data_IF_453346456056
#
_entry.id   IF_453346456056
#
_cell.length_a   1.000
_cell.length_b   1.000
_cell.length_c   1.000
_cell.angle_alpha   90.00
_cell.angle_beta   90.00
_cell.angle_gamma   90.00
#
_symmetry.space_group_name_H-M   'P 1'
#
loop_
_entity.id
_entity.type
_entity.pdbx_description
1 polymer ?
#
# COMPACT_ATOMS: atom_id res chain seq x y z
N UNK A 1 -20.12 11.18 -14.22
CA UNK A 1 -19.22 11.24 -12.86
C UNK A 1 -18.49 9.19 -12.54
N UNK A 2 -17.49 8.84 -12.50
CA UNK A 2 -16.94 7.78 -12.57
C UNK A 2 -17.68 7.79 -10.52
N UNK A 3 -17.64 5.86 -10.38
CA UNK A 3 -17.77 5.97 -9.14
C UNK A 3 -17.56 4.93 -8.28
N UNK A 4 -16.89 4.36 -7.56
CA UNK A 4 -16.20 3.37 -6.58
C UNK A 4 -16.54 3.06 -5.32
N UNK A 5 -17.15 1.45 -5.04
CA UNK A 5 -17.06 1.18 -4.29
C UNK A 5 -16.18 0.22 -3.60
N UNK A 6 -16.54 0.88 -2.06
CA UNK A 6 -15.18 -0.03 -1.10
C UNK A 6 -15.84 -0.65 -0.20
N UNK A 7 -15.15 -1.43 0.66
CA UNK A 7 -15.95 -2.41 1.48
C UNK A 7 -15.19 -2.66 2.72
N UNK A 8 -15.76 -2.51 3.71
CA UNK A 8 -15.52 -3.72 5.01
C UNK A 8 -15.31 -2.17 6.32
N UNK A 9 -15.27 -2.57 7.63
CA UNK A 9 -15.43 -1.81 8.49
C UNK A 9 -14.22 -0.67 8.71
N UNK A 10 -12.85 -1.11 8.47
CA UNK A 10 -11.69 -0.33 8.67
C UNK A 10 -11.64 0.54 7.16
N UNK A 11 -11.76 0.03 5.77
CA UNK A 11 -11.89 0.78 4.94
C UNK A 11 -12.26 2.08 5.41
N UNK A 12 -13.43 2.30 5.61
CA UNK A 12 -14.71 2.91 5.48
C UNK A 12 -14.15 4.30 6.87
N UNK A 13 -13.47 3.16 7.98
CA UNK A 13 -13.29 4.32 8.75
C UNK A 13 -11.86 4.98 8.73
N UNK A 14 -11.20 4.82 7.53
CA UNK A 14 -9.56 5.36 7.45
C UNK A 14 -10.19 6.13 5.92
N UNK A 15 -10.97 5.88 5.26
CA UNK A 15 -11.43 6.84 4.00
C UNK A 15 -11.75 7.89 4.69
N UNK A 16 -12.85 7.77 5.83
CA UNK A 16 -13.34 9.35 6.16
C UNK A 16 -12.45 10.25 7.07
N UNK A 17 -11.49 9.10 7.45
CA UNK A 17 -10.41 9.94 8.61
C UNK A 17 -9.74 10.50 7.71
N UNK A 18 -9.10 10.23 6.53
CA UNK A 18 -8.10 10.65 5.44
C UNK A 18 -8.56 11.76 4.90
N UNK A 19 -9.86 11.70 4.48
CA UNK A 19 -10.46 12.63 3.70
C UNK A 19 -9.89 13.41 2.36
N UNK A 20 -8.93 12.12 1.64
CA UNK A 20 -8.24 12.09 0.79
C UNK A 20 -9.09 12.36 -0.98
N UNK A 21 -10.17 11.68 -0.85
CA UNK A 21 -10.77 11.43 -1.66
C UNK A 21 -12.73 12.04 -1.04
N UNK A 22 -12.89 12.46 -2.30
CA UNK A 22 -14.63 12.60 -1.85
C UNK A 22 -15.53 11.45 -1.70
N UNK A 23 -16.21 11.58 -0.41
CA UNK A 23 -17.06 10.18 -0.20
C UNK A 23 -18.06 10.62 -0.63
N UNK A 24 -19.13 10.16 -1.10
CA UNK A 24 -20.30 10.43 -1.50
C UNK A 24 -21.61 9.63 -0.66
N UNK A 25 -21.46 8.40 0.08
CA UNK A 25 -22.65 7.98 0.74
C UNK A 25 -21.65 6.61 1.66
N UNK A 26 -22.26 6.55 2.82
CA UNK A 26 -21.83 5.22 3.72
C UNK A 26 -23.29 4.45 3.53
N UNK A 27 -23.33 3.00 3.30
CA UNK A 27 -23.90 2.36 3.34
C UNK A 27 -23.90 0.84 4.77
N UNK A 28 -24.60 0.93 5.56
CA UNK A 28 -24.46 -0.12 6.38
C UNK A 28 -25.55 -0.89 6.80
N UNK A 29 -25.02 -2.26 6.62
CA UNK A 29 -26.27 -3.23 6.87
C UNK A 29 -27.65 -3.59 8.14
N UNK A 30 -28.82 -3.06 7.76
CA UNK A 30 -29.63 -3.46 8.61
C UNK A 30 -29.32 -4.42 9.86
N UNK A 31 -28.67 -5.51 9.77
CA UNK A 31 -28.44 -6.28 10.69
C UNK A 31 -27.22 -6.40 11.43
N UNK A 32 -26.48 -4.93 11.02
CA UNK A 32 -25.38 -4.63 11.73
C UNK A 32 -25.35 -4.12 13.36
N UNK A 33 -25.15 -4.41 14.21
CA UNK A 33 -24.73 -4.43 15.47
C UNK A 33 -24.16 -2.93 16.01
N UNK A 34 -25.37 -1.94 16.31
CA UNK A 34 -25.35 -0.40 16.70
C UNK A 34 -23.86 -0.34 17.31
N UNK A 35 -23.28 -0.78 18.33
CA UNK A 35 -22.16 -0.37 18.90
C UNK A 35 -20.88 -0.78 18.03
N UNK A 36 -20.67 -2.02 17.06
CA UNK A 36 -19.07 -2.10 16.17
C UNK A 36 -19.52 -1.45 14.95
N UNK A 37 -20.86 -0.46 14.62
CA UNK A 37 -20.64 0.67 13.77
C UNK A 37 -21.04 2.14 14.17
N UNK A 38 -20.96 1.85 15.76
CA UNK A 38 -21.48 3.53 16.20
C UNK A 38 -20.13 4.34 16.12
N UNK A 39 -18.69 4.44 15.59
CA UNK A 39 -17.78 5.11 15.63
C UNK A 39 -17.95 5.14 14.16
N UNK A 40 -18.03 4.66 13.45
CA UNK A 40 -17.79 4.85 12.10
C UNK A 40 -19.07 5.82 11.77
N UNK A 41 -20.21 5.48 12.49
CA UNK A 41 -21.27 6.56 12.25
C UNK A 41 -21.39 8.10 12.52
N UNK A 42 -20.60 7.89 13.07
CA UNK A 42 -19.80 9.33 14.13
C UNK A 42 -19.25 9.63 13.33
N UNK A 43 -18.25 9.03 12.94
CA UNK A 43 -16.61 9.53 11.15
C UNK A 43 -17.75 10.39 10.34
N UNK A 44 -18.42 9.60 10.02
CA UNK A 44 -19.55 9.86 8.30
C UNK A 44 -20.27 11.29 8.95
N UNK A 45 -20.86 11.45 9.96
CA UNK A 45 -21.54 12.55 10.69
C UNK A 45 -20.55 13.66 10.44
N UNK A 46 -18.82 13.42 11.02
CA UNK A 46 -18.12 14.52 11.10
C UNK A 46 -17.76 15.19 9.74
N UNK A 47 -17.57 14.35 9.22
CA UNK A 47 -17.35 14.42 7.49
C UNK A 47 -18.47 14.67 6.91
N UNK A 48 -19.58 14.87 7.32
CA UNK A 48 -21.04 15.51 6.61
C UNK A 48 -21.56 14.19 5.37
N UNK A 49 -21.04 13.17 5.56
CA UNK A 49 -21.31 12.04 4.72
C UNK A 49 -22.66 11.46 5.66
N UNK A 50 -23.97 11.34 4.28
CA UNK A 50 -24.95 10.91 4.44
C UNK A 50 -24.48 9.23 4.63
N UNK A 51 -25.33 8.71 5.62
CA UNK A 51 -25.65 6.92 6.08
C UNK A 51 -26.83 6.38 5.38
N UNK A 52 -26.76 5.42 5.17
CA UNK A 52 -27.96 4.67 4.84
C UNK A 52 -27.81 3.36 5.33
N UNK A 53 -29.32 2.76 5.85
CA UNK A 53 -29.17 1.45 6.23
C UNK A 53 -29.82 0.51 5.19
N UNK A 54 -29.27 -0.24 5.01
CA UNK A 54 -30.11 -1.03 3.59
C UNK A 54 -29.60 -2.57 4.07
N UNK A 55 -30.57 -3.67 2.96
CA UNK A 55 -30.79 -5.00 3.49
C UNK A 55 -28.91 -5.55 2.68
N UNK A 56 -28.75 -6.34 3.79
CA UNK A 56 -27.07 -7.12 3.18
C UNK A 56 -27.07 -7.42 1.61
N UNK A 57 -27.87 -8.33 1.05
CA UNK A 57 -28.21 -8.12 -0.29
C UNK A 57 -27.54 -6.91 -1.33
N UNK A 58 -28.21 -6.12 -0.96
CA UNK A 58 -27.99 -4.66 -1.21
C UNK A 58 -26.46 -4.78 -1.47
N UNK A 59 -26.06 -4.94 -0.37
CA UNK A 59 -24.33 -4.39 -0.03
C UNK A 59 -23.41 -5.49 -0.50
N UNK A 60 -23.79 -7.22 -0.71
CA UNK A 60 -23.06 -7.98 -2.04
C UNK A 60 -22.93 -7.44 -3.11
N UNK A 61 -24.48 -6.98 -3.73
CA UNK A 61 -24.13 -6.23 -5.32
C UNK A 61 -23.33 -5.48 -5.27
N UNK A 62 -23.23 -4.19 -4.63
CA UNK A 62 -22.53 -3.70 -4.15
C UNK A 62 -21.40 -3.83 -4.55
N UNK A 63 -20.67 -4.52 -2.98
CA UNK A 63 -19.41 -5.23 -3.09
C UNK A 63 -18.95 -6.10 -4.30
N UNK A 64 -19.70 -6.09 -5.23
CA UNK A 64 -19.60 -7.14 -6.28
C UNK A 64 -18.67 -8.29 -5.80
N UNK A 65 -19.56 -9.22 -4.76
CA UNK A 65 -19.26 -10.27 -3.51
C UNK A 65 -18.25 -10.02 -3.08
N UNK A 66 -17.42 -8.92 -2.97
CA UNK A 66 -16.48 -8.74 -1.79
C UNK A 66 -16.80 -9.11 -0.47
N UNK A 67 -16.03 -9.55 0.21
CA UNK A 67 -16.19 -9.45 1.99
C UNK A 67 -16.43 -8.18 2.47
N UNK A 68 -18.00 -7.77 2.60
CA UNK A 68 -17.81 -6.09 2.86
C UNK A 68 -18.19 -6.16 4.28
N UNK A 69 -18.68 -7.24 5.04
CA UNK A 69 -18.76 -7.21 6.57
C UNK A 69 -19.52 -6.51 6.89
N UNK A 70 -20.68 -5.94 6.57
CA UNK A 70 -22.17 -5.31 6.77
C UNK A 70 -21.94 -3.20 6.56
N UNK A 71 -20.47 -3.00 5.72
CA UNK A 71 -20.28 -1.82 5.41
C UNK A 71 -19.80 -1.81 3.54
N UNK A 72 -20.12 -0.71 2.94
CA UNK A 72 -19.64 -0.33 1.74
C UNK A 72 -20.06 1.01 1.90
N UNK A 73 -18.66 1.83 1.21
CA UNK A 73 -18.71 3.37 1.04
C UNK A 73 -18.39 3.45 -0.35
N UNK A 74 -19.36 4.70 -0.66
CA UNK A 74 -19.16 4.84 -2.21
C UNK A 74 -18.37 6.19 -2.57
N UNK A 75 -16.72 6.25 -3.32
CA UNK A 75 -16.18 7.48 -2.79
C UNK A 75 -16.45 7.47 -5.06
N UNK A 76 -15.74 9.04 -4.81
CA UNK A 76 -14.90 8.65 -6.26
C UNK A 76 -13.47 8.23 -6.40
N UNK A 77 -13.30 7.40 -7.30
CA UNK A 77 -11.88 6.45 -7.65
C UNK A 77 -10.69 7.32 -6.99
N UNK A 78 -9.47 6.25 -6.75
CA UNK A 78 -8.56 6.89 -5.95
C UNK A 78 -7.76 7.88 -7.34
N UNK A 79 -7.60 8.99 -6.68
CA UNK A 79 -6.48 9.90 -7.68
C UNK A 79 -5.18 9.26 -8.30
N UNK A 80 -4.83 9.53 -9.47
CA UNK A 80 -3.72 8.99 -10.22
C UNK A 80 -2.53 10.37 -9.28
N UNK A 81 -1.57 9.60 -8.80
CA UNK A 81 -0.06 10.51 -8.12
C UNK A 81 0.82 10.29 -9.32
N UNK A 82 1.16 10.78 -10.04
CA UNK A 82 2.78 10.51 -10.64
C UNK A 82 3.75 10.48 -10.21
N UNK A 83 4.88 10.42 -10.58
CA UNK A 83 6.46 10.39 -9.91
C UNK A 83 6.73 11.61 -8.91
N UNK A 84 6.42 12.90 -10.50
CA UNK A 84 6.89 14.19 -10.03
C UNK A 84 5.76 14.61 -8.91
N UNK A 85 4.67 14.29 -9.05
CA UNK A 85 3.74 14.72 -8.27
C UNK A 85 3.68 13.89 -6.18
N UNK A 86 4.25 12.91 -6.33
CA UNK A 86 4.65 11.86 -5.18
C UNK A 86 6.05 12.99 -4.65
N UNK A 87 6.84 13.06 -5.76
CA UNK A 87 8.32 13.63 -5.33
C UNK A 87 7.96 15.07 -4.56
N UNK A 88 7.04 16.35 -5.18
CA UNK A 88 6.42 17.22 -4.63
C UNK A 88 6.08 17.23 -3.42
N UNK A 89 5.37 16.00 -2.79
CA UNK A 89 5.17 15.78 -1.08
C UNK A 89 6.31 15.42 -0.40
N UNK A 90 7.10 15.14 -0.93
CA UNK A 90 8.07 15.12 0.30
C UNK A 90 8.27 16.28 1.37
N UNK A 91 8.36 15.68 2.56
CA UNK A 91 8.26 17.36 3.07
C UNK A 91 9.57 17.53 3.68
N UNK A 92 10.12 15.92 4.00
CA UNK A 92 11.53 15.71 4.79
C UNK A 92 12.06 15.00 4.31
N UNK A 93 13.38 15.03 3.31
CA UNK A 93 13.95 13.47 2.69
C UNK A 93 14.57 12.72 3.88
N UNK A 94 15.48 13.76 4.81
CA UNK A 94 16.26 13.00 5.66
C UNK A 94 15.35 11.59 6.30
N UNK A 95 13.66 11.66 6.52
CA UNK A 95 12.88 11.09 6.80
C UNK A 95 11.92 10.27 5.84
N UNK A 96 12.55 10.37 4.84
CA UNK A 96 11.84 9.81 3.80
C UNK A 96 11.95 8.31 3.37
N UNK A 97 11.04 7.31 2.93
CA UNK A 97 11.06 5.81 2.74
C UNK A 97 10.19 5.38 1.79
N UNK A 98 10.57 5.15 0.46
CA UNK A 98 9.64 5.01 -0.57
C UNK A 98 10.03 3.55 -0.62
N UNK A 99 8.72 2.70 -1.52
CA UNK A 99 9.08 1.21 -2.17
C UNK A 99 8.61 0.94 -3.32
N UNK A 100 9.37 0.22 -4.13
CA UNK A 100 9.29 -0.02 -5.29
C UNK A 100 9.37 -1.53 -5.83
N UNK A 101 8.10 -2.03 -6.42
CA UNK A 101 7.57 -3.28 -6.38
C UNK A 101 8.16 -3.95 -7.98
N UNK A 102 8.40 -4.68 -7.74
CA UNK A 102 8.87 -5.72 -9.09
C UNK A 102 8.58 -6.79 -9.31
N UNK A 103 7.29 -7.45 -9.64
CA UNK A 103 6.55 -8.86 -9.95
C UNK A 103 5.50 -8.90 -9.24
N UNK A 104 5.19 -7.85 -8.37
CA UNK A 104 4.43 -8.56 -7.32
C UNK A 104 2.77 -8.69 -7.92
N UNK A 105 2.11 -9.52 -8.37
CA UNK A 105 1.14 -9.53 -9.31
C UNK A 105 -0.19 -10.11 -8.83
N UNK A 106 -0.34 -10.63 -7.31
CA UNK A 106 -1.00 -11.27 -6.13
C UNK A 106 -1.52 -9.41 -5.48
N UNK A 107 -2.97 -9.62 -5.56
CA UNK A 107 -3.73 -8.49 -5.18
C UNK A 107 -3.38 -8.07 -3.57
N UNK A 108 -3.70 -9.70 -2.73
CA UNK A 108 -3.31 -10.12 -1.51
C UNK A 108 -1.94 -9.37 -0.75
N UNK A 109 -1.19 -9.80 -1.64
CA UNK A 109 0.29 -9.15 -1.46
C UNK A 109 0.51 -7.83 -1.41
N UNK A 110 -0.27 -7.25 -1.82
CA UNK A 110 -0.23 -5.74 -2.31
C UNK A 110 -0.65 -4.94 -1.71
N UNK A 111 -1.50 -5.56 -1.29
CA UNK A 111 -2.75 -5.00 0.15
C UNK A 111 -1.67 -5.33 1.49
N UNK A 112 -1.27 -6.49 1.61
CA UNK A 112 -0.37 -6.15 2.61
C UNK A 112 1.01 -5.88 2.93
N UNK A 113 1.73 -5.54 1.65
CA UNK A 113 2.68 -4.46 1.48
C UNK A 113 2.36 -3.04 1.80
N UNK A 114 1.23 -2.70 1.35
CA UNK A 114 0.85 -1.30 1.50
C UNK A 114 0.52 -0.84 3.08
N UNK A 115 -0.18 -1.99 3.49
CA UNK A 115 -0.82 -1.95 5.13
C UNK A 115 0.65 -1.99 5.90
N UNK A 116 1.67 -2.61 5.95
CA UNK A 116 3.02 -2.57 6.30
C UNK A 116 3.71 -1.37 6.14
N UNK A 117 4.01 -0.66 4.72
CA UNK A 117 4.08 0.41 4.46
C UNK A 117 3.46 1.60 5.33
N UNK A 118 2.25 1.89 5.42
CA UNK A 118 1.85 2.42 6.51
C UNK A 118 1.62 2.40 7.51
N UNK A 119 2.05 1.55 8.15
CA UNK A 119 2.53 0.90 9.89
C UNK A 119 3.62 1.61 9.97
N UNK A 120 4.50 1.34 9.08
CA UNK A 120 6.22 1.32 9.30
C UNK A 120 6.69 2.63 8.31
N UNK A 121 6.13 3.23 8.32
CA UNK A 121 6.64 4.40 7.91
C UNK A 121 6.85 5.05 6.01
N UNK A 122 6.73 4.15 5.74
CA UNK A 122 6.60 3.63 3.89
C UNK A 122 5.79 5.11 3.26
N UNK A 123 6.13 5.92 3.03
CA UNK A 123 5.35 7.15 2.61
C UNK A 123 4.42 6.83 0.90
N UNK A 124 5.28 6.32 0.19
CA UNK A 124 4.98 5.99 -1.36
C UNK A 124 5.60 4.21 -1.67
N UNK A 125 4.70 3.95 -2.36
CA UNK A 125 5.02 2.52 -3.40
C UNK A 125 4.79 2.68 -4.73
N UNK A 126 5.93 2.67 -5.33
CA UNK A 126 6.52 2.50 -6.65
C UNK A 126 5.50 1.37 -7.36
N UNK A 127 4.99 1.24 -8.46
CA UNK A 127 4.94 -0.49 -8.84
C UNK A 127 4.76 -0.05 -10.87
N UNK A 128 5.27 -0.77 -11.31
CA UNK A 128 5.28 -0.84 -12.82
C UNK A 128 3.86 -1.04 -13.44
N UNK A 129 3.13 -0.61 -14.28
CA UNK A 129 1.76 -0.46 -15.15
C UNK A 129 1.57 -2.25 -15.40
N UNK A 130 2.41 -2.86 -15.71
CA UNK A 130 2.28 -3.94 -16.48
C UNK A 130 3.10 -5.26 -15.39
N UNK A 131 2.50 -6.09 -15.34
CA UNK A 131 3.32 -7.53 -14.66
C UNK A 131 3.19 -7.02 -12.81
N UNK A 132 1.90 -6.23 -12.38
CA UNK A 132 1.73 -5.92 -11.02
C UNK A 132 0.75 -6.22 -11.14
N UNK A 133 0.17 -6.13 -9.72
CA UNK A 133 -1.45 -6.04 -9.31
C UNK A 133 -1.91 -4.52 -9.53
N UNK A 134 -3.11 -4.40 -10.56
CA UNK A 134 -3.68 -2.93 -10.03
C UNK A 134 -4.41 -2.48 -9.16
N UNK A 135 -4.06 -1.15 -8.60
CA UNK A 135 -4.91 -0.83 -7.59
C UNK A 135 -6.20 -0.67 -7.83
N UNK A 136 -6.91 -1.69 -7.25
CA UNK A 136 -8.71 -2.44 -7.33
C UNK A 136 -8.80 -2.28 -5.88
N UNK A 137 -10.58 -2.40 -5.98
CA UNK A 137 -11.34 -2.69 -4.66
C UNK A 137 -10.78 -4.22 -3.68
N UNK A 138 -10.16 -4.90 -4.68
CA UNK A 138 -9.67 -5.98 -3.73
C UNK A 138 -8.22 -5.65 -2.77
N UNK A 139 -7.37 -4.87 -3.51
CA UNK A 139 -6.28 -4.43 -2.86
C UNK A 139 -6.44 -3.45 -1.54
N UNK A 140 -7.38 -2.61 -1.84
CA UNK A 140 -7.82 -1.60 -0.70
C UNK A 140 -8.58 -2.65 0.28
N UNK A 141 -8.87 -3.49 -0.13
CA UNK A 141 -9.99 -4.65 1.24
C UNK A 141 -9.03 -4.83 1.50
N UNK A 142 -7.93 -5.92 1.12
CA UNK A 142 -6.59 -6.32 2.08
C UNK A 142 -6.01 -5.56 2.71
N UNK A 143 -5.38 -4.09 1.81
CA UNK A 143 -4.89 -3.03 2.43
C UNK A 143 -5.62 -2.66 4.03
N UNK A 144 -7.14 -3.21 3.94
CA UNK A 144 -7.45 -2.34 5.10
C UNK A 144 -7.79 -0.70 5.79
N UNK A 145 -7.60 0.11 4.37
CA UNK A 145 -7.80 1.41 3.95
C UNK A 145 -6.35 1.58 4.26
N UNK A 146 -5.29 1.14 4.54
CA UNK A 146 -3.90 1.79 4.77
C UNK A 146 -3.52 2.81 3.53
N UNK A 147 -4.03 2.27 1.94
CA UNK A 147 -3.90 2.89 0.98
C UNK A 147 -4.52 4.37 0.88
N UNK A 148 -5.23 4.90 2.32
CA UNK A 148 -5.06 6.38 2.20
C UNK A 148 -4.20 7.23 2.78
N UNK A 149 -3.24 6.09 3.62
CA UNK A 149 -1.65 6.65 4.01
C UNK A 149 -0.81 6.84 3.32
N UNK A 150 -0.30 5.63 2.18
CA UNK A 150 0.40 5.47 1.23
C UNK A 150 0.00 5.77 -0.06
N UNK A 151 1.49 7.13 -0.89
CA UNK A 151 1.26 7.57 -2.11
C UNK A 151 1.30 6.27 -3.38
N UNK A 152 0.10 5.99 -4.23
CA UNK A 152 0.85 5.08 -5.12
C UNK A 152 1.26 5.82 -6.13
N UNK A 153 2.03 5.40 -6.82
CA UNK A 153 2.79 5.68 -8.11
C UNK A 153 3.10 4.24 -9.16
N UNK A 154 2.05 4.66 -9.75
CA UNK A 154 1.71 3.63 -11.44
C UNK A 154 3.49 4.29 -12.54
N UNK A 155 3.82 3.46 -12.86
CA UNK A 155 4.87 3.22 -14.19
C UNK A 155 4.97 2.76 -14.77
N UNK A 156 5.17 3.54 -15.96
CA UNK A 156 5.67 2.52 -17.24
C UNK A 156 7.43 1.86 -17.11
N UNK A 157 8.30 2.02 -16.34
CA UNK A 157 9.60 1.83 -16.68
C UNK A 157 9.78 1.85 -15.02
N UNK A 158 10.28 0.96 -14.38
CA UNK A 158 10.91 0.70 -12.83
C UNK A 158 12.29 1.32 -12.91
N UNK A 159 13.31 0.81 -13.88
CA UNK A 159 14.24 0.84 -14.08
C UNK A 159 14.91 2.65 -13.99
N UNK A 160 13.78 3.00 -15.18
CA UNK A 160 14.35 4.42 -15.71
C UNK A 160 13.63 5.36 -14.17
N UNK A 161 12.61 4.80 -13.39
CA UNK A 161 12.10 5.60 -12.28
C UNK A 161 13.26 5.38 -10.81
N UNK A 162 13.97 4.13 -11.15
CA UNK A 162 15.39 4.18 -9.92
C UNK A 162 16.65 4.87 -10.36
N UNK A 163 16.68 5.21 -11.78
CA UNK A 163 17.88 6.16 -12.15
C UNK A 163 16.96 7.48 -11.67
N UNK A 164 16.02 7.87 -11.96
CA UNK A 164 15.23 9.56 -11.49
C UNK A 164 15.44 9.28 -10.01
N UNK A 165 14.81 8.40 -9.24
CA UNK A 165 15.32 8.77 -7.97
C UNK A 165 16.48 8.98 -7.42
N UNK A 166 17.53 7.96 -7.86
CA UNK A 166 18.99 8.30 -8.01
C UNK A 166 19.39 10.00 -8.25
N UNK A 167 19.28 10.40 -8.90
CA UNK A 167 19.60 11.81 -9.51
C UNK A 167 18.81 12.66 -8.40
N UNK A 168 18.13 12.59 -7.75
CA UNK A 168 17.03 13.33 -6.55
C UNK A 168 17.38 12.91 -5.31
N UNK A 169 18.89 11.85 -5.20
CA UNK A 169 19.79 11.78 -4.17
C UNK A 169 18.64 10.12 -2.85
N UNK A 170 17.90 9.44 -3.94
CA UNK A 170 17.73 8.52 -2.79
C UNK A 170 18.69 7.17 -3.11
N UNK A 171 18.96 6.94 -1.94
CA UNK A 171 19.70 5.30 -1.97
C UNK A 171 18.79 4.55 -2.11
N UNK A 172 19.24 3.83 -2.97
CA UNK A 172 18.66 2.67 -3.65
C UNK A 172 18.99 1.19 -3.12
N UNK A 173 18.64 0.18 -2.76
CA UNK A 173 18.07 -1.33 -1.97
C UNK A 173 17.61 -1.97 -2.53
N UNK A 174 18.21 -3.41 -2.61
CA UNK A 174 17.37 -4.15 -3.22
C UNK A 174 17.30 -5.45 -2.23
N UNK A 175 16.29 -5.88 -2.60
CA UNK A 175 16.23 -7.14 -1.49
C UNK A 175 16.59 -8.48 -2.28
N UNK A 176 17.40 -8.98 -1.87
CA UNK A 176 18.38 -10.19 -2.45
C UNK A 176 18.98 -11.57 -1.30
N UNK A 177 18.50 -12.67 -1.28
CA UNK A 177 19.02 -13.51 -0.39
C UNK A 177 20.70 -13.43 -0.47
N UNK A 178 21.20 -13.07 -1.63
CA UNK A 178 22.80 -13.04 -1.64
C UNK A 178 23.44 -11.39 -0.90
N UNK A 179 22.85 -10.59 -0.53
CA UNK A 179 22.93 -9.00 -0.13
C UNK A 179 23.06 -8.97 0.76
N UNK A 180 23.56 -8.01 2.16
CA UNK A 180 23.71 -7.59 2.88
C UNK A 180 22.96 -7.85 4.10
N UNK A 181 23.04 -8.63 4.96
CA UNK A 181 22.11 -8.88 6.55
C UNK A 181 21.54 -7.59 6.71
N UNK A 182 20.30 -7.41 7.06
CA UNK A 182 19.70 -5.98 7.43
C UNK A 182 20.20 -5.90 8.90
N UNK A 183 20.50 -6.59 9.92
CA UNK A 183 20.94 -5.79 10.91
C UNK A 183 22.77 -5.25 11.08
N UNK A 184 23.07 -5.28 9.61
CA UNK A 184 24.34 -4.84 9.65
C UNK A 184 24.42 -3.64 8.35
N UNK A 185 23.21 -3.23 8.06
CA UNK A 185 23.07 -2.50 7.13
C UNK A 185 22.70 -1.04 7.88
N UNK A 186 23.59 -0.23 7.43
CA UNK A 186 23.36 1.25 8.04
C UNK A 186 22.79 2.55 6.87
N UNK A 187 21.10 2.22 7.21
CA UNK A 187 20.17 2.90 6.00
C UNK A 187 20.41 4.20 5.51
N UNK A 188 20.88 4.84 5.04
CA UNK A 188 21.15 5.62 4.21
C UNK A 188 20.06 6.45 3.32
N UNK A 189 19.11 7.89 4.02
CA UNK A 189 17.88 8.29 3.63
C UNK A 189 18.24 9.79 3.05
N UNK A 190 17.14 10.15 1.91
CA UNK A 190 15.89 9.07 1.55
C UNK A 190 16.43 7.76 0.66
N UNK A 191 15.65 6.86 1.29
CA UNK A 191 15.96 5.69 0.67
C UNK A 191 14.52 5.12 0.40
N UNK A 192 15.02 4.02 -1.46
CA UNK A 192 14.10 3.27 -2.05
C UNK A 192 14.43 2.18 -2.35
N UNK A 193 13.37 1.10 -1.37
CA UNK A 193 13.96 -0.11 -1.40
C UNK A 193 12.75 -1.14 -1.60
N UNK A 194 13.53 -1.68 -2.89
CA UNK A 194 13.53 -3.10 -3.90
C UNK A 194 12.66 -4.08 -3.61
N UNK A 195 11.59 -4.65 -3.58
CA UNK A 195 10.72 -5.63 -3.34
C UNK A 195 10.61 -6.86 -4.55
N UNK A 196 11.28 -7.90 -4.62
CA UNK A 196 10.87 -8.64 -6.41
C UNK A 196 9.42 -9.72 -5.59
N UNK A 197 9.22 -10.19 -6.47
CA UNK A 197 8.33 -11.63 -6.71
C UNK A 197 9.12 -12.77 -5.94
N UNK A 198 7.80 -13.31 -5.25
CA UNK A 198 8.50 -14.54 -4.57
C UNK A 198 9.20 -15.84 -5.53
N UNK A 199 9.64 -16.54 -5.13
CA UNK A 199 10.89 -17.39 -5.92
C UNK A 199 11.91 -16.38 -6.34
N UNK A 200 11.08 -15.73 -7.59
CA UNK A 200 12.42 -15.11 -8.46
C UNK A 200 13.14 -14.17 -8.05
N UNK A 201 12.65 -13.24 -6.71
CA UNK A 201 13.05 -11.85 -6.35
C UNK A 201 13.38 -10.76 -7.26
N UNK A 202 14.43 -9.78 -6.95
CA UNK A 202 13.90 -8.86 -8.47
C UNK A 202 14.61 -9.44 -9.84
N UNK A 203 14.10 -8.83 -10.45
CA UNK A 203 14.66 -8.14 -12.15
C UNK A 203 15.89 -8.44 -12.10
N UNK A 204 16.65 -9.53 -13.12
CA UNK A 204 18.35 -8.63 -13.02
C UNK A 204 18.65 -7.40 -13.29
N UNK A 205 17.63 -6.63 -14.40
CA UNK A 205 18.31 -5.37 -14.86
C UNK A 205 17.70 -4.20 -13.34
N UNK A 206 16.98 -4.59 -12.49
CA UNK A 206 16.74 -3.96 -11.09
C UNK A 206 17.53 -3.93 -10.58
N UNK A 207 18.00 -5.36 -9.99
CA UNK A 207 19.10 -5.54 -9.08
C UNK A 207 20.35 -5.02 -9.02
N UNK A 208 20.74 -4.83 -10.87
CA UNK A 208 22.12 -3.95 -11.90
C UNK A 208 21.84 -2.36 -10.93
N UNK A 209 20.59 -2.16 -11.14
CA UNK A 209 20.73 -0.56 -10.71
C UNK A 209 20.65 -0.10 -8.84
N UNK A 210 20.92 -0.96 -8.13
CA UNK A 210 20.51 -0.93 -6.80
C UNK A 210 22.06 -0.73 -6.53
N UNK A 211 21.80 0.52 -5.60
CA UNK A 211 23.59 1.02 -4.70
C UNK A 211 23.68 -0.24 -3.63
N UNK A 212 22.72 -1.05 -2.92
CA UNK A 212 23.17 -1.92 -1.66
C UNK A 212 21.82 -2.93 -2.10
N UNK A 213 22.73 -4.47 -2.30
CA UNK A 213 21.69 -5.23 -1.92
C UNK A 213 21.58 -5.94 -0.07
N UNK A 214 20.35 -5.83 0.23
CA UNK A 214 20.45 -6.70 1.20
C UNK A 214 19.14 -7.98 1.60
N UNK A 215 19.78 -7.97 2.85
CA UNK A 215 18.93 -10.14 2.87
C UNK A 215 18.46 -9.97 4.47
N UNK A 216 17.60 -10.81 4.00
CA UNK A 216 16.61 -11.24 5.46
C UNK A 216 17.36 -12.31 5.64
N UNK A 217 18.15 -12.54 7.29
CA UNK A 217 18.85 -13.62 7.15
C UNK A 217 17.74 -14.90 8.03
N UNK A 218 17.77 -15.80 7.46
CA UNK A 218 16.80 -17.06 7.23
C UNK A 218 17.44 -18.63 8.17
N UNK A 219 16.95 -18.76 9.11
CA UNK A 219 17.00 -19.81 9.35
C UNK A 219 16.87 -21.27 9.14
N UNK A 220 15.58 -21.43 8.98
CA UNK A 220 15.08 -22.37 8.33
C UNK A 220 15.51 -23.05 7.30
N UNK A 221 15.68 -23.98 6.56
CA UNK A 221 15.49 -24.90 5.42
C UNK A 221 14.55 -24.80 4.29
N UNK A 222 13.90 -23.63 4.49
CA UNK A 222 12.83 -23.37 3.34
C UNK A 222 13.24 -22.00 2.52
N UNK A 223 12.97 -22.34 1.03
CA UNK A 223 13.80 -21.25 0.01
C UNK A 223 13.49 -19.80 0.22
N UNK A 224 11.91 -19.43 0.48
CA UNK A 224 12.24 -17.62 0.69
C UNK A 224 10.83 -17.71 1.44
N UNK A 225 11.20 -16.48 2.02
CA UNK A 225 9.79 -15.92 2.24
C UNK A 225 8.57 -15.03 1.72
N UNK A 226 7.46 -15.38 1.87
CA UNK A 226 6.65 -14.71 0.81
C UNK A 226 6.81 -12.67 0.55
N UNK A 227 6.77 -12.11 -0.33
CA UNK A 227 7.27 -10.99 -0.68
C UNK A 227 6.74 -10.04 0.66
N UNK A 228 5.35 -10.32 0.83
CA UNK A 228 4.54 -9.46 1.94
C UNK A 228 5.68 -9.24 3.15
N UNK A 229 5.47 -10.41 3.40
CA UNK A 229 6.29 -10.80 4.90
C UNK A 229 7.40 -10.23 4.83
N UNK A 230 8.57 -10.07 3.90
CA UNK A 230 9.79 -9.68 3.52
C UNK A 230 9.94 -8.27 3.28
N UNK A 231 8.83 -7.84 2.97
CA UNK A 231 8.56 -6.38 2.94
C UNK A 231 8.38 -5.67 4.72
N UNK A 232 7.19 -6.35 5.18
CA UNK A 232 7.21 -6.02 6.40
C UNK A 232 8.83 -5.91 7.42
N UNK A 233 9.35 -6.96 6.91
CA UNK A 233 11.03 -7.56 7.91
C UNK A 233 11.41 -6.09 7.54
N UNK A 234 11.57 -5.67 6.56
CA UNK A 234 12.92 -4.94 5.78
C UNK A 234 12.16 -3.34 6.27
N UNK A 235 10.82 -3.08 6.10
CA UNK A 235 10.16 -1.88 6.53
C UNK A 235 10.23 -1.46 8.25
N UNK A 236 10.38 -2.25 8.60
CA UNK A 236 10.54 -2.70 10.27
C UNK A 236 11.53 -2.32 10.44
N UNK A 237 12.61 -2.60 9.67
CA UNK A 237 14.17 -2.40 10.01
C UNK A 237 14.25 -1.16 9.51
N UNK A 238 13.50 -0.53 8.37
CA UNK A 238 14.37 0.79 8.34
C UNK A 238 13.34 1.66 9.26
N UNK A 239 12.18 1.49 9.28
CA UNK A 239 11.66 2.22 10.49
C UNK A 239 12.28 2.90 11.95
N UNK A 240 13.13 1.96 11.80
CA UNK A 240 14.13 2.57 13.32
C UNK A 240 14.83 3.57 13.31
N UNK A 241 15.01 4.17 11.44
CA UNK A 241 15.77 5.75 11.43
C UNK A 241 14.96 6.65 11.19
N UNK A 242 13.41 6.53 11.49
CA UNK A 242 13.01 7.86 10.94
C UNK A 242 12.39 8.02 12.50
#
# INVERSE_FOLDING_TARGET
MSVEFLYGVNTAEEILAAGRRRVYRLYISKKENAKRVGGLVALARKANVPVDFCDPRTLEKMAAGGNHQGVVIETEPAGKLDLDGALARIKDPKKTVWAGLDGITDPMNLGAIIRSAACLGVTTIVLPERRSAGVTPVVQKAASGAMERVDMVEVVNLNQTIIKLKEKGFWVYGMDMGGKPLPQVDFALPAFILIGSEGEGLHEKTREHCDELVSIPQKGGVESLNASNAAAVVFYELSKKL
#
